data_IF_226683825367
#
_entry.id   IF_226683825367
#
_cell.length_a   1.000
_cell.length_b   1.000
_cell.length_c   1.000
_cell.angle_alpha   90.00
_cell.angle_beta   90.00
_cell.angle_gamma   90.00
#
_symmetry.space_group_name_H-M   'P 1'
#
loop_
_entity.id
_entity.type
_entity.pdbx_description
1 polymer ?
#
# COMPACT_ATOMS: atom_id res chain seq x y z
N UNK A 1 -33.11 24.94 -10.83
CA UNK A 1 -32.52 25.45 -9.79
C UNK A 1 -32.70 24.27 -8.26
N UNK A 2 -32.41 22.95 -9.06
CA UNK A 2 -32.29 22.08 -7.72
C UNK A 2 -31.12 21.27 -8.19
N UNK A 3 -30.31 21.02 -9.63
CA UNK A 3 -29.26 20.69 -9.80
C UNK A 3 -28.15 20.58 -8.80
N UNK A 4 -27.96 22.11 -9.13
CA UNK A 4 -26.39 22.63 -8.49
C UNK A 4 -26.07 22.13 -7.07
N UNK A 5 -27.07 22.03 -6.11
CA UNK A 5 -26.89 21.51 -5.15
C UNK A 5 -26.37 20.29 -4.65
N UNK A 6 -26.36 19.30 -5.63
CA UNK A 6 -26.02 18.17 -5.24
C UNK A 6 -24.52 17.93 -6.02
N UNK A 7 -24.21 18.33 -7.14
CA UNK A 7 -22.92 18.77 -7.41
C UNK A 7 -21.78 19.12 -6.44
N UNK A 8 -22.43 20.25 -6.02
CA UNK A 8 -21.71 20.82 -4.84
C UNK A 8 -21.29 20.43 -3.59
N UNK A 9 -22.48 19.47 -3.21
CA UNK A 9 -22.15 18.51 -1.91
C UNK A 9 -21.06 17.41 -2.74
N UNK A 10 -21.88 16.97 -3.84
CA UNK A 10 -20.45 15.42 -4.45
C UNK A 10 -18.66 16.21 -4.40
N UNK A 11 -18.42 17.80 -5.01
CA UNK A 11 -17.39 18.58 -4.54
C UNK A 11 -16.96 18.58 -3.34
N UNK A 12 -17.76 19.09 -2.33
CA UNK A 12 -17.55 19.55 -0.83
C UNK A 12 -16.98 17.73 -0.14
N UNK A 13 -17.63 16.54 -0.71
CA UNK A 13 -17.41 15.48 -0.48
C UNK A 13 -16.14 14.87 -0.57
N UNK A 14 -15.70 15.59 -1.77
CA UNK A 14 -13.60 15.09 -2.47
C UNK A 14 -13.27 16.04 -2.09
N UNK A 15 -13.52 17.40 -1.47
CA UNK A 15 -12.42 18.27 -0.95
C UNK A 15 -12.21 17.78 0.56
N UNK A 16 -12.85 17.28 0.93
CA UNK A 16 -12.46 17.17 2.74
C UNK A 16 -11.79 16.17 3.18
N UNK A 17 -11.05 15.54 2.00
CA UNK A 17 -9.87 14.58 1.94
C UNK A 17 -8.17 15.14 2.43
N UNK A 18 -8.27 16.49 2.04
CA UNK A 18 -7.22 17.20 2.29
C UNK A 18 -6.45 17.65 3.46
N UNK A 19 -6.92 17.21 4.73
CA UNK A 19 -6.83 17.61 5.71
C UNK A 19 -6.52 16.64 7.13
N UNK A 20 -4.57 15.82 6.84
CA UNK A 20 -4.09 15.67 7.80
C UNK A 20 -2.56 16.26 7.65
N UNK A 21 -2.22 17.74 7.64
CA UNK A 21 -1.21 18.46 7.80
C UNK A 21 -0.11 17.67 8.57
N UNK A 22 0.78 16.52 8.45
CA UNK A 22 1.46 15.84 9.03
C UNK A 22 2.98 16.82 8.92
N UNK A 23 3.70 17.50 10.27
CA UNK A 23 4.58 18.25 10.46
C UNK A 23 5.19 17.06 10.42
N UNK A 24 6.73 16.45 9.63
CA UNK A 24 7.34 15.28 9.34
C UNK A 24 8.74 16.23 9.49
N UNK A 25 8.92 15.51 10.40
CA UNK A 25 10.65 15.78 10.49
C UNK A 25 11.67 15.21 9.11
N UNK A 26 12.72 16.31 8.99
CA UNK A 26 13.39 15.65 8.01
C UNK A 26 14.10 14.05 7.87
N UNK A 27 14.27 13.75 9.07
CA UNK A 27 14.96 12.59 9.51
C UNK A 27 13.70 11.32 9.48
N UNK A 28 12.53 12.01 10.03
CA UNK A 28 11.15 11.28 9.75
C UNK A 28 10.62 10.51 8.42
N UNK A 29 10.69 11.66 7.28
CA UNK A 29 10.43 11.83 6.15
C UNK A 29 11.84 10.47 5.32
N UNK A 30 12.96 10.77 5.63
CA UNK A 30 14.06 9.91 5.41
C UNK A 30 13.56 8.35 5.62
N UNK A 31 13.10 8.34 6.80
CA UNK A 31 12.99 6.63 7.31
C UNK A 31 11.80 6.45 6.34
N UNK A 32 10.97 7.17 6.16
CA UNK A 32 9.96 6.12 5.45
C UNK A 32 10.16 5.98 4.16
N UNK A 33 10.80 6.72 3.54
CA UNK A 33 11.54 6.92 1.91
C UNK A 33 12.44 5.48 2.14
N UNK A 34 13.24 5.47 3.19
CA UNK A 34 14.24 3.92 3.34
C UNK A 34 13.35 2.96 3.12
N UNK A 35 12.69 3.05 4.64
CA UNK A 35 11.77 1.56 4.28
C UNK A 35 10.89 1.45 3.50
N UNK A 36 10.60 2.39 2.65
CA UNK A 36 9.53 2.46 1.20
C UNK A 36 10.58 1.49 0.18
N UNK A 37 12.03 1.80 0.78
CA UNK A 37 12.41 1.56 -0.94
C UNK A 37 12.73 0.09 -0.64
N UNK A 38 12.85 -0.53 0.94
CA UNK A 38 13.21 -1.76 1.13
C UNK A 38 11.92 -2.68 0.52
N UNK A 39 10.92 -2.29 1.02
CA UNK A 39 9.72 -2.89 0.77
C UNK A 39 9.66 -3.08 -0.64
N UNK A 40 9.43 -2.34 -1.53
CA UNK A 40 9.94 -2.28 -2.92
C UNK A 40 11.13 -3.09 -3.31
N UNK A 41 12.28 -3.41 -2.95
CA UNK A 41 13.50 -3.62 -3.55
C UNK A 41 13.74 -4.68 -3.42
N UNK A 42 13.51 -5.65 -2.23
CA UNK A 42 13.91 -6.91 -1.55
C UNK A 42 12.66 -7.76 -0.68
N UNK A 43 11.80 -6.56 -0.27
CA UNK A 43 10.73 -7.47 0.60
C UNK A 43 9.76 -8.35 -0.68
N UNK A 44 9.40 -7.39 -1.74
CA UNK A 44 8.28 -7.69 -2.61
C UNK A 44 9.14 -8.62 -3.42
N UNK A 45 10.40 -8.51 -3.84
CA UNK A 45 11.35 -9.64 -4.14
C UNK A 45 11.31 -10.97 -4.21
N UNK A 46 11.58 -10.96 -2.52
CA UNK A 46 11.45 -12.31 -1.49
C UNK A 46 10.15 -13.11 -1.90
N UNK A 47 8.76 -12.16 -1.74
CA UNK A 47 7.75 -13.03 -1.80
C UNK A 47 7.66 -13.40 -3.45
N UNK A 48 7.84 -12.45 -4.04
CA UNK A 48 8.08 -13.30 -5.62
C UNK A 48 8.25 -14.58 -5.63
N UNK A 49 9.93 -15.04 -5.05
CA UNK A 49 10.55 -15.90 -4.85
C UNK A 49 9.46 -16.94 -3.86
N UNK A 50 8.93 -16.27 -3.11
CA UNK A 50 8.38 -17.59 -2.13
C UNK A 50 7.26 -17.81 -2.67
N UNK A 51 6.57 -17.17 -3.80
CA UNK A 51 5.31 -17.66 -4.07
C UNK A 51 5.51 -19.11 -5.27
N UNK A 52 6.97 -17.96 -6.07
CA UNK A 52 7.70 -19.43 -7.39
C UNK A 52 7.75 -20.50 -6.50
N UNK A 53 8.36 -20.40 -5.69
CA UNK A 53 8.88 -21.90 -4.75
C UNK A 53 7.60 -22.78 -4.67
N UNK A 54 6.91 -22.28 -3.96
CA UNK A 54 5.66 -22.76 -3.40
C UNK A 54 4.67 -23.09 -4.97
N UNK A 55 4.73 -22.18 -6.19
CA UNK A 55 4.00 -22.95 -7.39
C UNK A 55 4.86 -24.30 -8.26
N UNK A 56 5.72 -23.97 -7.23
CA UNK A 56 6.76 -25.28 -8.43
C UNK A 56 6.63 -26.57 -7.75
N UNK A 57 5.72 -27.05 -6.78
CA UNK A 57 5.72 -27.92 -5.33
C UNK A 57 4.48 -28.36 -5.79
N UNK A 58 3.66 -28.21 -6.85
CA UNK A 58 2.47 -29.02 -7.65
C UNK A 58 1.16 -28.11 -7.04
N UNK A 59 0.59 -29.03 -6.19
CA UNK A 59 -1.15 -28.58 -6.53
C UNK A 59 -0.82 -27.41 -5.44
N UNK A 60 -1.84 -26.66 -6.09
CA UNK A 60 -1.51 -25.74 -5.17
C UNK A 60 -2.64 -25.25 -3.91
N UNK A 61 -3.84 -25.58 -4.80
CA UNK A 61 -4.92 -25.82 -3.41
C UNK A 61 -5.34 -26.40 -2.01
N UNK A 62 -3.87 -26.90 -1.80
CA UNK A 62 -3.88 -27.76 -0.15
C UNK A 62 -2.49 -27.34 -0.02
N UNK A 63 -1.86 -26.18 -1.06
CA UNK A 63 -0.12 -25.59 -0.31
C UNK A 63 -0.47 -24.86 0.46
N UNK A 64 -0.60 -24.54 1.78
CA UNK A 64 -0.32 -23.87 3.06
C UNK A 64 0.82 -22.63 3.19
N UNK A 65 1.91 -22.94 2.21
CA UNK A 65 3.20 -22.00 1.92
C UNK A 65 2.64 -20.94 0.90
N UNK A 66 1.92 -21.79 -0.22
CA UNK A 66 1.32 -20.56 -1.38
C UNK A 66 0.20 -19.56 -0.81
N UNK A 67 -0.43 -20.26 0.03
CA UNK A 67 -1.42 -18.99 0.95
C UNK A 67 -1.33 -18.31 1.42
N UNK A 68 -0.18 -18.48 2.50
CA UNK A 68 0.51 -17.46 3.04
C UNK A 68 1.54 -16.50 2.37
N UNK A 69 1.92 -16.94 1.77
CA UNK A 69 2.87 -16.26 0.56
C UNK A 69 2.29 -15.07 -0.17
N UNK A 70 0.88 -15.67 -0.79
CA UNK A 70 -0.14 -14.64 -1.19
C UNK A 70 -0.44 -13.85 -0.17
N UNK A 71 -1.12 -13.92 1.19
CA UNK A 71 -0.99 -13.22 2.13
C UNK A 71 -0.32 -12.22 2.65
N UNK A 72 0.77 -12.86 2.54
CA UNK A 72 2.10 -11.89 2.71
C UNK A 72 2.50 -10.95 1.97
N UNK A 73 2.11 -11.11 0.63
CA UNK A 73 1.91 -10.30 -0.27
C UNK A 73 1.44 -9.15 -0.59
N UNK A 74 -0.24 -9.61 0.16
CA UNK A 74 -1.45 -8.55 0.21
C UNK A 74 -0.80 -7.30 0.94
N UNK A 75 -0.24 -8.23 2.47
CA UNK A 75 0.35 -7.11 3.51
C UNK A 75 1.07 -6.23 3.00
N UNK A 76 1.90 -6.87 2.65
CA UNK A 76 3.44 -5.63 2.05
C UNK A 76 2.95 -5.10 1.09
N UNK A 77 1.71 -4.94 0.07
CA UNK A 77 1.43 -4.05 -0.85
C UNK A 77 0.60 -2.80 0.08
N UNK A 78 -0.56 -3.20 0.80
CA UNK A 78 -1.08 -2.38 1.04
C UNK A 78 -0.31 -1.75 2.30
N UNK A 79 1.04 -2.18 2.84
CA UNK A 79 2.20 -1.06 3.60
C UNK A 79 2.83 -0.07 2.22
N UNK A 80 3.09 -0.48 1.60
CA UNK A 80 3.49 0.00 0.50
C UNK A 80 2.90 1.09 0.35
N UNK A 81 1.41 0.64 -0.40
CA UNK A 81 0.94 1.72 -0.94
C UNK A 81 0.03 3.06 0.51
N UNK A 82 0.26 2.74 1.98
CA UNK A 82 0.03 3.18 3.24
C UNK A 82 1.77 4.54 3.35
N UNK A 83 2.10 3.92 2.86
CA UNK A 83 3.74 4.65 3.28
C UNK A 83 3.59 5.70 1.68
N UNK A 84 3.39 5.17 0.46
CA UNK A 84 3.25 6.14 -0.71
C UNK A 84 2.07 7.48 -0.38
N UNK A 85 0.98 6.87 0.07
CA UNK A 85 0.33 8.11 0.74
C UNK A 85 0.62 9.13 1.82
N UNK A 86 1.53 8.73 2.65
CA UNK A 86 1.57 9.50 3.75
C UNK A 86 2.94 10.07 3.44
N UNK A 87 3.94 9.38 1.98
CA UNK A 87 5.43 10.43 2.21
C UNK A 87 4.33 11.73 0.82
N UNK A 88 3.46 10.99 0.11
CA UNK A 88 2.76 11.95 -0.76
C UNK A 88 1.99 13.28 -0.17
N UNK A 89 1.55 13.16 1.21
CA UNK A 89 1.03 13.68 1.65
C UNK A 89 1.98 14.69 2.87
N UNK A 90 2.63 14.34 2.95
CA UNK A 90 3.93 15.05 3.82
C UNK A 90 4.78 16.46 3.18
#
# INVERSE_FOLDING_TARGET
MQHVGISFLLLLIIQRRKTTMAYMSEEGYKKLVEELRVLETVDRLEISRQIAEARDKGDLSENAEYDAAKDAQGMLEMRINKLKTIIADA
#
